data_IF_675446093976
#
_entry.id   IF_675446093976
#
_cell.length_a   1.000
_cell.length_b   1.000
_cell.length_c   1.000
_cell.angle_alpha   90.00
_cell.angle_beta   90.00
_cell.angle_gamma   90.00
#
_symmetry.space_group_name_H-M   'P 1'
#
loop_
_entity.id
_entity.type
_entity.pdbx_description
1 polymer ?
#
# COMPACT_ATOMS: atom_id res chain seq x y z
N UNK A 1 -6.23 -1.44 -9.04
CA UNK A 1 -6.15 -1.31 -6.84
C UNK A 1 -7.88 -1.20 -7.38
N UNK A 2 -8.16 -2.72 -5.57
CA UNK A 2 -9.67 -2.65 -5.11
C UNK A 2 -9.76 -2.31 -3.94
N UNK A 3 -10.78 -1.32 -3.80
CA UNK A 3 -11.44 -1.01 -2.45
C UNK A 3 -12.47 -1.43 -2.21
N UNK A 4 -12.77 -2.03 -0.82
CA UNK A 4 -14.01 -2.18 -0.32
C UNK A 4 -14.68 -2.02 1.28
N UNK A 5 -15.86 -1.47 1.24
CA UNK A 5 -16.22 -0.73 2.33
C UNK A 5 -17.18 -2.05 2.88
N UNK A 6 -17.06 -2.56 3.92
CA UNK A 6 -18.23 -3.67 4.03
C UNK A 6 -19.46 -3.22 5.18
N UNK A 7 -18.89 -2.63 5.98
CA UNK A 7 -20.04 -1.54 6.92
C UNK A 7 -19.32 -0.48 7.49
N UNK A 8 -20.22 0.46 7.16
CA UNK A 8 -20.26 2.22 8.14
C UNK A 8 -21.60 2.14 9.09
N UNK A 9 -20.97 2.76 10.02
CA UNK A 9 -21.57 2.58 11.50
C UNK A 9 -22.00 4.49 11.48
N UNK A 10 -22.71 4.82 12.14
CA UNK A 10 -22.57 6.88 12.17
C UNK A 10 -23.45 6.40 13.25
N UNK A 11 -23.11 6.93 14.66
CA UNK A 11 -23.63 7.21 15.85
C UNK A 11 -23.76 8.85 15.84
N UNK A 12 -25.14 9.20 15.93
CA UNK A 12 -25.36 10.69 15.92
C UNK A 12 -26.25 10.86 17.21
N UNK A 13 -25.86 12.24 17.85
CA UNK A 13 -26.33 12.80 19.09
C UNK A 13 -28.07 13.33 19.07
N UNK A 14 -28.41 13.87 19.53
CA UNK A 14 -30.23 14.25 19.62
C UNK A 14 -29.96 16.03 18.74
N UNK A 15 -29.07 16.58 18.28
CA UNK A 15 -28.63 17.24 17.41
C UNK A 15 -28.20 17.16 16.30
N UNK A 16 -28.28 15.64 15.54
CA UNK A 16 -27.72 15.38 14.26
C UNK A 16 -26.30 15.50 14.35
N UNK A 17 -25.88 15.59 15.49
CA UNK A 17 -24.28 15.99 15.59
C UNK A 17 -23.16 14.55 15.52
N UNK A 18 -22.36 13.97 15.05
CA UNK A 18 -21.64 12.85 14.93
C UNK A 18 -20.92 12.49 15.92
N UNK A 19 -21.35 11.88 17.16
CA UNK A 19 -20.84 11.12 18.27
C UNK A 19 -19.55 10.34 18.31
N UNK A 20 -19.77 9.55 16.60
CA UNK A 20 -18.85 8.29 16.51
C UNK A 20 -19.01 7.99 14.88
N UNK A 21 -17.69 7.23 14.15
CA UNK A 21 -18.02 7.14 12.60
C UNK A 21 -16.88 5.84 13.11
N UNK A 22 -17.67 4.71 12.59
CA UNK A 22 -16.84 3.04 12.60
C UNK A 22 -17.00 2.38 11.10
N UNK A 23 -16.07 2.59 10.05
CA UNK A 23 -16.21 2.01 9.03
C UNK A 23 -15.45 0.66 8.90
N UNK A 24 -15.50 -0.58 8.85
CA UNK A 24 -14.58 -1.72 7.88
C UNK A 24 -14.59 -1.24 6.59
N UNK A 25 -13.13 -0.56 6.35
CA UNK A 25 -12.29 -0.40 5.05
C UNK A 25 -11.67 -0.89 4.75
N UNK A 26 -11.24 -1.81 3.90
CA UNK A 26 -10.20 -2.77 3.22
C UNK A 26 -9.35 -2.35 2.27
N UNK A 27 -8.63 -2.37 1.68
CA UNK A 27 -7.84 -1.85 0.70
C UNK A 27 -6.69 -2.38 0.35
N UNK A 28 -6.94 -2.75 -1.20
CA UNK A 28 -5.38 -3.49 -1.67
C UNK A 28 -4.93 -2.58 -3.07
N UNK A 29 -3.55 -2.78 -2.48
CA UNK A 29 -2.74 -1.46 -3.94
C UNK A 29 -1.45 -2.44 -3.94
N UNK A 30 -1.30 -2.76 -5.44
CA UNK A 30 -0.06 -2.78 -5.96
C UNK A 30 0.45 -1.77 -7.04
N UNK A 31 2.04 -1.69 -6.48
CA UNK A 31 2.10 -0.47 -7.79
C UNK A 31 3.93 -1.36 -8.14
N UNK A 32 3.68 -1.27 -9.42
CA UNK A 32 4.92 -1.90 -10.05
C UNK A 32 5.58 -0.37 -10.76
N UNK A 33 7.35 -0.37 -11.05
CA UNK A 33 7.93 0.00 -11.96
C UNK A 33 8.94 -0.52 -12.68
N UNK A 34 9.59 0.43 -13.40
CA UNK A 34 10.87 -0.38 -13.90
C UNK A 34 11.23 1.19 -14.82
N UNK A 35 12.32 1.82 -14.50
CA UNK A 35 13.40 2.42 -14.89
C UNK A 35 14.28 1.89 -15.47
N UNK A 36 14.90 2.18 -17.07
CA UNK A 36 15.72 2.07 -17.97
C UNK A 36 17.00 3.05 -18.12
N UNK A 37 17.95 3.11 -17.86
CA UNK A 37 18.75 4.14 -18.35
C UNK A 37 19.68 3.67 -19.60
N UNK A 38 20.07 4.42 -20.17
CA UNK A 38 21.37 4.10 -21.74
C UNK A 38 22.49 3.89 -21.34
N UNK A 39 22.89 3.71 -20.49
CA UNK A 39 24.31 3.03 -19.65
C UNK A 39 24.30 1.78 -19.64
N UNK A 40 23.16 1.22 -19.31
CA UNK A 40 23.26 -0.03 -18.88
C UNK A 40 22.56 -0.61 -17.40
N UNK A 41 22.14 0.96 -16.92
CA UNK A 41 21.79 0.35 -15.34
C UNK A 41 19.89 0.41 -15.46
N UNK A 42 19.76 0.04 -14.34
CA UNK A 42 17.83 0.29 -14.50
C UNK A 42 17.64 -0.25 -13.21
N UNK A 43 16.16 -0.07 -12.94
CA UNK A 43 15.46 -0.44 -11.46
C UNK A 43 14.29 -0.63 -11.42
N UNK A 44 13.93 -2.01 -10.98
CA UNK A 44 12.53 -1.95 -11.01
C UNK A 44 12.03 -2.04 -9.22
N UNK A 45 10.83 -1.48 -8.88
CA UNK A 45 10.54 -1.89 -7.88
C UNK A 45 8.50 -2.32 -7.82
N UNK A 46 8.64 -2.63 -6.61
CA UNK A 46 7.07 -3.53 -6.91
C UNK A 46 6.80 -3.53 -5.22
N UNK A 47 5.72 -2.60 -5.26
CA UNK A 47 5.15 -2.80 -3.98
C UNK A 47 3.67 -3.09 -3.93
N UNK A 48 3.58 -4.14 -2.32
CA UNK A 48 2.40 -4.47 -2.34
C UNK A 48 1.89 -3.78 -0.96
N UNK A 49 0.30 -3.09 -0.67
CA UNK A 49 0.26 -2.56 0.05
C UNK A 49 -1.50 -3.49 0.78
N UNK A 50 -2.09 -3.50 1.75
CA UNK A 50 -2.61 -3.24 2.14
C UNK A 50 -3.49 -3.37 3.47
N UNK A 51 -4.44 -2.70 3.50
CA UNK A 51 -5.54 -2.14 4.71
C UNK A 51 -6.11 -3.76 5.20
N UNK A 52 -6.29 -4.09 6.28
CA UNK A 52 -7.89 -5.07 7.13
C UNK A 52 -9.07 -4.10 7.46
N UNK A 53 -10.12 -4.79 7.44
CA UNK A 53 -10.99 -4.37 7.86
C UNK A 53 -11.21 -3.30 9.21
N UNK A 54 -10.36 -3.94 10.08
CA UNK A 54 -9.92 -3.81 11.39
C UNK A 54 -9.16 -2.61 11.28
N UNK A 55 -8.67 -2.01 10.10
CA UNK A 55 -7.73 -0.87 10.25
C UNK A 55 -6.37 -1.42 10.52
N UNK A 56 -5.40 -2.68 10.37
CA UNK A 56 -4.30 -2.96 10.24
C UNK A 56 -3.82 -2.52 9.03
N UNK A 57 -2.47 -1.84 8.71
CA UNK A 57 -1.78 -1.52 7.39
C UNK A 57 -0.40 -2.79 7.77
N UNK A 58 -0.36 -3.24 6.27
CA UNK A 58 0.60 -4.32 5.91
C UNK A 58 1.09 -3.35 4.38
N UNK A 59 2.88 -3.44 4.57
CA UNK A 59 3.58 -3.38 3.06
C UNK A 59 4.47 -4.70 3.24
N UNK A 60 4.95 -4.67 1.20
CA UNK A 60 5.97 -5.17 1.44
C UNK A 60 6.78 -4.34 -0.04
N UNK A 61 7.75 -3.75 0.19
CA UNK A 61 8.22 -3.23 -1.00
C UNK A 61 9.45 -3.92 -1.16
N UNK A 62 9.79 -4.36 -2.98
CA UNK A 62 10.61 -5.29 -3.40
C UNK A 62 11.08 -3.93 -4.01
N UNK A 63 12.40 -4.19 -4.23
CA UNK A 63 13.59 -2.56 -5.22
C UNK A 63 14.93 -3.49 -5.92
N UNK A 64 14.97 -3.46 -6.88
CA UNK A 64 16.55 -4.28 -8.01
C UNK A 64 16.75 -3.02 -8.17
N UNK A 65 18.40 -2.93 -8.37
CA UNK A 65 18.86 -1.83 -8.92
C UNK A 65 19.74 -2.91 -9.93
N UNK A 66 19.85 -2.32 -11.30
CA UNK A 66 20.62 -3.22 -11.81
C UNK A 66 21.57 -2.05 -12.08
N UNK A 67 23.01 -2.75 -11.95
CA UNK A 67 24.36 -2.20 -12.10
C UNK A 67 24.86 -2.90 -13.41
N UNK A 68 26.09 -2.34 -14.21
CA UNK A 68 26.33 -2.89 -15.19
C UNK A 68 27.47 -4.61 -14.84
N UNK A 69 27.62 -4.71 -13.61
CA UNK A 69 28.42 -5.71 -13.26
C UNK A 69 27.94 -6.41 -11.92
N UNK A 70 26.59 -5.98 -11.32
CA UNK A 70 25.97 -6.15 -9.96
C UNK A 70 24.81 -6.06 -9.81
N UNK A 71 23.70 -6.36 -8.99
CA UNK A 71 22.66 -6.33 -8.74
C UNK A 71 22.37 -6.18 -7.05
N UNK A 72 21.64 -5.23 -7.02
CA UNK A 72 21.43 -5.00 -5.30
C UNK A 72 19.84 -5.20 -5.54
N UNK A 73 19.50 -5.80 -4.21
CA UNK A 73 18.19 -6.14 -3.87
C UNK A 73 17.92 -5.49 -2.89
N UNK A 74 16.25 -5.01 -2.56
CA UNK A 74 16.12 -4.79 -1.22
C UNK A 74 14.40 -4.94 -0.97
N UNK A 75 14.25 -5.36 0.30
CA UNK A 75 13.24 -5.70 0.52
C UNK A 75 12.66 -4.61 1.75
N UNK A 76 11.65 -4.20 2.11
CA UNK A 76 11.03 -3.32 3.24
C UNK A 76 9.53 -3.40 3.56
N UNK A 77 9.45 -3.70 4.57
CA UNK A 77 7.99 -4.28 5.15
C UNK A 77 7.90 -3.57 6.38
N UNK A 78 7.07 -3.32 6.90
CA UNK A 78 6.45 -2.33 8.36
C UNK A 78 6.42 -3.82 9.52
N UNK A 79 6.65 -3.80 10.57
CA UNK A 79 6.54 -4.42 11.61
C UNK A 79 5.28 -4.69 12.06
#
# INVERSE_FOLDING_TARGET
MERSVMDKWITRDEKDDIMNEWSMQSWKGESDGLRRHNDGTGEIWHRKAKVSPEGNTSFVNNRRFYARDYVIESETRNA
#
